data_IF_422250361372
#
_entry.id   IF_422250361372
#
_cell.length_a   1.000
_cell.length_b   1.000
_cell.length_c   1.000
_cell.angle_alpha   90.00
_cell.angle_beta   90.00
_cell.angle_gamma   90.00
#
_symmetry.space_group_name_H-M   'P 1'
#
loop_
_entity.id
_entity.type
_entity.pdbx_description
1 polymer ?
#
# COMPACT_ATOMS: atom_id res chain seq x y z
N UNK A 1 -14.02 -4.06 3.41
CA UNK A 1 -12.53 -4.48 2.34
C UNK A 1 -12.88 -5.42 1.36
N UNK A 2 -13.10 -6.76 1.34
CA UNK A 2 -14.22 -7.50 0.20
C UNK A 2 -14.90 -6.82 -0.46
N UNK A 3 -15.95 -6.11 -0.21
CA UNK A 3 -16.92 -5.19 -1.14
C UNK A 3 -16.28 -4.40 -1.81
N UNK A 4 -15.34 -3.69 -1.51
CA UNK A 4 -14.89 -2.70 -2.39
C UNK A 4 -13.78 -3.41 -3.64
N UNK A 5 -13.05 -4.26 -3.66
CA UNK A 5 -12.50 -5.15 -4.17
C UNK A 5 -13.91 -5.50 -5.12
N UNK A 6 -14.74 -5.79 -4.77
CA UNK A 6 -15.54 -6.61 -6.12
C UNK A 6 -16.43 -5.29 -6.73
N UNK A 7 -16.30 -4.34 -5.88
CA UNK A 7 -17.20 -3.19 -6.69
C UNK A 7 -15.96 -2.45 -7.68
N UNK A 8 -14.87 -2.82 -7.85
CA UNK A 8 -13.80 -2.51 -8.87
C UNK A 8 -13.96 -3.06 -9.95
N UNK A 9 -13.53 -4.39 -9.47
CA UNK A 9 -13.80 -6.14 -10.34
C UNK A 9 -14.92 -5.87 -11.42
N UNK A 10 -16.17 -5.21 -10.44
CA UNK A 10 -17.61 -5.20 -11.29
C UNK A 10 -17.52 -3.33 -12.34
N UNK A 11 -16.99 -2.69 -11.99
CA UNK A 11 -16.12 -1.40 -12.73
C UNK A 11 -15.33 -1.85 -13.76
N UNK A 12 -14.10 -2.43 -13.89
CA UNK A 12 -13.59 -3.57 -15.02
C UNK A 12 -14.07 -4.18 -15.75
N UNK A 13 -15.06 -4.88 -15.11
CA UNK A 13 -15.88 -5.73 -16.14
C UNK A 13 -17.24 -4.78 -16.97
N UNK A 14 -17.46 -3.85 -16.56
CA UNK A 14 -18.48 -3.42 -17.53
C UNK A 14 -17.01 -2.15 -18.42
N UNK A 15 -16.66 -1.89 -17.88
CA UNK A 15 -15.59 -1.36 -18.90
C UNK A 15 -15.09 -2.18 -20.27
N UNK A 16 -14.69 -3.18 -19.90
CA UNK A 16 -14.65 -4.02 -20.61
C UNK A 16 -15.27 -4.69 -21.53
N UNK A 17 -16.23 -4.93 -21.14
CA UNK A 17 -17.89 -5.18 -22.05
C UNK A 17 -18.60 -3.90 -22.97
N UNK A 18 -17.48 -2.11 -22.83
CA UNK A 18 -18.53 -1.60 -23.70
C UNK A 18 -18.24 -1.33 -24.87
N UNK A 19 -18.85 -1.86 -25.80
CA UNK A 19 -18.82 -1.44 -26.98
C UNK A 19 -18.12 -0.32 -28.18
N UNK A 20 -17.97 0.73 -26.73
CA UNK A 20 -16.87 1.55 -27.41
C UNK A 20 -15.38 0.97 -27.42
N UNK A 21 -15.18 0.56 -28.20
CA UNK A 21 -13.81 0.34 -28.91
C UNK A 21 -13.74 1.23 -29.69
N UNK A 22 -13.24 2.31 -29.25
CA UNK A 22 -12.63 3.91 -30.10
C UNK A 22 -11.55 3.59 -30.54
N UNK A 23 -11.15 4.07 -31.57
CA UNK A 23 -9.63 3.61 -32.37
C UNK A 23 -8.44 3.45 -31.68
N UNK A 24 -8.61 3.70 -30.17
CA UNK A 24 -7.88 3.41 -29.64
C UNK A 24 -8.13 1.78 -28.60
N UNK A 25 -7.30 0.74 -29.14
CA UNK A 25 -7.34 -0.76 -28.83
C UNK A 25 -6.38 -0.12 -27.65
N UNK A 26 -7.01 -0.44 -25.89
CA UNK A 26 -6.31 -0.30 -24.55
C UNK A 26 -5.19 -1.34 -24.77
N UNK A 27 -3.71 -0.86 -24.77
CA UNK A 27 -2.15 -1.73 -25.01
C UNK A 27 -2.28 -2.54 -23.76
N UNK A 28 -3.01 -2.54 -22.61
CA UNK A 28 -2.85 -2.67 -21.12
C UNK A 28 -3.85 -3.09 -20.50
N UNK A 29 -3.89 -4.13 -19.48
CA UNK A 29 -4.85 -4.24 -18.74
C UNK A 29 -5.32 -3.57 -17.62
N UNK A 30 -6.47 -3.11 -17.07
CA UNK A 30 -6.71 -2.47 -15.87
C UNK A 30 -6.66 -3.34 -14.68
N UNK A 31 -5.84 -2.70 -14.08
CA UNK A 31 -5.26 -3.26 -13.13
C UNK A 31 -6.63 -2.63 -11.22
N UNK A 32 -6.32 -3.59 -10.75
CA UNK A 32 -6.97 -3.11 -9.30
C UNK A 32 -5.94 -3.03 -8.42
N UNK A 33 -5.61 -2.06 -7.18
CA UNK A 33 -5.11 -1.85 -6.24
C UNK A 33 -5.81 -1.60 -5.40
N UNK A 34 -5.14 -2.71 -4.29
CA UNK A 34 -6.22 -2.87 -2.44
C UNK A 34 -5.18 -1.52 -1.87
N UNK A 35 -5.87 -0.62 -1.44
CA UNK A 35 -5.43 0.85 -0.82
C UNK A 35 -5.72 0.05 0.76
N UNK A 36 -4.22 0.47 1.32
CA UNK A 36 -4.03 0.31 3.18
C UNK A 36 -3.11 1.61 3.43
N UNK A 37 -3.73 2.05 4.32
CA UNK A 37 -3.20 3.55 5.19
C UNK A 37 -2.63 2.94 6.45
N UNK A 38 -1.98 3.93 6.90
CA UNK A 38 -0.85 3.78 8.30
C UNK A 38 -2.03 3.47 9.21
N UNK A 39 -1.62 2.46 10.19
CA UNK A 39 -1.78 2.24 11.34
C UNK A 39 -2.34 3.28 12.45
N UNK A 40 -2.12 4.74 12.01
CA UNK A 40 -2.38 5.57 12.69
C UNK A 40 -3.75 5.94 12.18
N UNK A 41 -3.78 5.80 10.56
CA UNK A 41 -5.37 5.95 9.99
C UNK A 41 -6.50 5.57 10.41
N UNK A 42 -6.66 4.02 11.93
CA UNK A 42 -7.38 2.93 12.05
C UNK A 42 -7.22 3.41 13.49
N UNK A 43 -6.43 4.03 14.57
CA UNK A 43 -7.13 4.39 15.68
C UNK A 43 -7.32 6.12 15.97
N UNK A 44 -7.51 6.42 14.84
CA UNK A 44 -8.69 7.43 14.44
C UNK A 44 -7.89 8.81 15.48
N UNK A 45 -7.04 8.94 15.85
CA UNK A 45 -6.71 10.10 16.72
C UNK A 45 -5.99 11.28 15.99
N UNK A 46 -5.94 11.32 14.65
CA UNK A 46 -5.10 12.03 13.86
C UNK A 46 -3.04 12.28 13.64
N UNK A 47 -2.87 11.01 14.26
CA UNK A 47 -1.52 10.68 14.32
C UNK A 47 -1.15 9.84 12.90
N UNK A 48 -1.78 9.57 11.79
CA UNK A 48 -1.50 9.63 10.64
C UNK A 48 -0.73 10.69 10.00
N UNK A 49 -0.67 11.77 10.50
CA UNK A 49 -0.11 12.74 10.05
C UNK A 49 1.59 13.10 10.97
N UNK A 50 1.57 12.66 11.95
CA UNK A 50 2.80 12.69 12.89
C UNK A 50 3.40 11.18 12.93
N UNK A 51 3.01 10.06 13.24
CA UNK A 51 3.78 9.13 13.58
C UNK A 51 3.43 8.79 14.98
N UNK A 52 2.50 9.65 15.92
CA UNK A 52 3.11 9.67 17.54
C UNK A 52 2.56 8.36 17.91
N UNK A 53 1.98 7.53 17.52
CA UNK A 53 2.20 5.83 17.59
C UNK A 53 3.66 5.42 17.82
N UNK A 54 4.03 5.71 17.16
CA UNK A 54 5.78 5.13 16.83
C UNK A 54 5.98 4.29 18.30
N UNK A 55 6.26 4.39 19.19
CA UNK A 55 6.56 4.37 20.66
C UNK A 55 5.46 3.58 21.35
N UNK A 56 4.27 3.58 20.81
CA UNK A 56 2.58 2.79 21.35
C UNK A 56 2.41 1.45 20.59
N UNK A 57 3.18 1.08 19.69
CA UNK A 57 2.92 0.12 18.92
C UNK A 57 3.75 -1.10 18.32
N UNK A 58 4.23 -1.94 18.93
CA UNK A 58 5.34 -3.07 19.02
C UNK A 58 5.44 -3.20 17.00
N UNK A 59 6.84 -3.39 16.64
CA UNK A 59 6.81 -3.90 14.83
C UNK A 59 6.02 -4.84 14.95
N UNK A 60 5.75 -6.43 15.89
CA UNK A 60 4.85 -7.38 15.33
C UNK A 60 3.72 -6.82 15.39
N UNK A 61 3.18 -6.10 16.18
CA UNK A 61 1.87 -5.91 16.15
C UNK A 61 1.53 -4.91 15.03
N UNK A 62 2.51 -4.29 14.18
CA UNK A 62 2.18 -3.81 13.01
C UNK A 62 2.00 -4.63 12.10
N UNK A 63 3.37 -5.58 11.92
CA UNK A 63 3.20 -6.47 11.27
C UNK A 63 1.91 -7.70 10.98
N UNK A 64 1.37 -7.91 11.80
CA UNK A 64 0.44 -8.37 12.40
C UNK A 64 -1.08 -7.75 11.76
N UNK A 65 -1.26 -6.44 12.19
CA UNK A 65 -2.30 -5.33 11.82
C UNK A 65 -2.10 -5.39 10.32
N UNK A 66 -1.16 -5.68 9.59
CA UNK A 66 -0.80 -5.06 8.25
C UNK A 66 -1.24 -6.42 7.40
N UNK A 67 -1.18 -8.00 8.01
CA UNK A 67 -0.60 -8.69 6.92
C UNK A 67 -2.48 -9.34 7.26
N UNK A 68 -3.08 -9.04 8.32
CA UNK A 68 -4.52 -9.87 8.06
C UNK A 68 -5.42 -8.56 6.90
N UNK A 69 -4.91 -7.09 7.11
CA UNK A 69 -5.43 -6.72 5.71
C UNK A 69 -5.00 -6.77 4.52
N UNK A 70 -3.77 -7.29 4.45
CA UNK A 70 -3.16 -7.57 2.84
C UNK A 70 -3.67 -8.49 2.60
N UNK A 71 -3.89 -9.94 3.24
CA UNK A 71 -4.48 -10.98 3.11
C UNK A 71 -6.02 -11.17 2.22
N UNK A 72 -6.93 -9.78 3.25
CA UNK A 72 -8.37 -9.78 2.62
C UNK A 72 -8.27 -9.40 1.22
N UNK A 73 -7.49 -8.07 1.10
CA UNK A 73 -7.26 -7.44 -0.21
C UNK A 73 -6.95 -8.50 -1.68
N UNK A 74 -6.33 -9.52 -0.96
CA UNK A 74 -5.48 -10.46 -2.06
C UNK A 74 -6.70 -11.18 -2.50
N UNK A 75 -6.81 -12.19 -1.28
CA UNK A 75 -8.01 -12.83 -1.41
C UNK A 75 -9.73 -12.79 -2.06
N UNK A 76 -9.73 -11.24 -2.49
CA UNK A 76 -10.83 -10.67 -2.72
C UNK A 76 -10.44 -10.55 -4.39
N UNK A 77 -9.08 -10.54 -5.06
CA UNK A 77 -8.82 -10.56 -5.78
C UNK A 77 -8.44 -9.06 -6.42
N UNK A 78 -7.74 -8.59 -5.20
CA UNK A 78 -6.97 -7.18 -5.70
C UNK A 78 -5.75 -7.95 -6.44
N UNK A 79 -5.25 -7.32 -7.48
CA UNK A 79 -3.79 -7.19 -8.34
C UNK A 79 -2.84 -7.35 -7.43
N UNK A 80 -2.79 -6.11 -6.65
CA UNK A 80 -0.96 -6.10 -6.38
C UNK A 80 -1.90 -4.87 -4.47
N UNK A 81 -1.03 -4.73 -3.59
CA UNK A 81 -1.22 -3.63 -2.82
C UNK A 81 -0.77 -2.43 -2.81
N UNK A 82 -1.64 -1.21 -2.65
CA UNK A 82 -0.88 0.44 -2.18
C UNK A 82 -1.41 0.46 -0.85
N UNK A 83 0.26 0.53 -0.88
CA UNK A 83 0.21 1.04 0.34
C UNK A 83 0.57 2.87 0.87
N UNK A 84 -0.33 3.34 1.45
CA UNK A 84 -0.37 5.26 1.19
C UNK A 84 -0.17 5.55 2.12
N UNK A 85 0.10 6.87 1.97
CA UNK A 85 0.26 7.94 3.28
C UNK A 85 1.13 6.83 4.74
N UNK A 86 2.36 6.64 4.47
CA UNK A 86 2.83 5.64 5.23
C UNK A 86 3.75 6.75 6.27
N UNK A 87 3.54 7.36 7.35
CA UNK A 87 4.51 8.37 7.41
C UNK A 87 5.38 8.17 9.00
N UNK A 88 6.16 6.70 9.22
CA UNK A 88 7.13 5.95 10.02
C UNK A 88 7.70 4.73 9.01
N UNK A 89 8.66 5.18 9.20
CA UNK A 89 10.15 4.22 8.64
C UNK A 89 10.05 2.76 9.50
N UNK A 90 9.61 2.97 11.04
CA UNK A 90 8.96 1.24 11.41
C UNK A 90 7.93 1.22 10.75
N UNK A 91 7.25 1.33 10.34
CA UNK A 91 5.82 0.92 10.10
C UNK A 91 5.99 0.46 8.32
N UNK A 92 6.83 1.33 7.83
CA UNK A 92 7.46 0.79 6.08
C UNK A 92 8.12 -0.66 6.10
N UNK A 93 9.49 -0.03 7.49
CA UNK A 93 9.75 -2.03 7.69
C UNK A 93 8.69 -3.02 7.93
N UNK A 94 7.62 -2.62 8.96
CA UNK A 94 7.22 -3.77 9.21
C UNK A 94 6.26 -4.56 8.07
N UNK A 95 5.94 -3.16 7.10
CA UNK A 95 5.43 -3.78 5.80
C UNK A 95 6.00 -4.80 4.74
N UNK A 96 7.44 -4.10 4.41
CA UNK A 96 8.33 -4.75 4.11
C UNK A 96 8.15 -6.39 4.34
N UNK A 97 8.59 -6.55 5.68
CA UNK A 97 8.11 -7.93 6.31
C UNK A 97 7.03 -8.62 6.01
N UNK A 98 5.45 -7.80 6.03
CA UNK A 98 4.30 -8.57 5.53
C UNK A 98 4.84 -9.20 4.40
N UNK A 99 5.16 -8.11 3.49
CA UNK A 99 5.27 -8.69 1.81
C UNK A 99 6.16 -9.68 1.38
N UNK A 100 7.08 -9.89 2.56
CA UNK A 100 7.83 -11.11 3.00
C UNK A 100 7.23 -12.39 2.66
N UNK A 101 6.62 -11.95 3.65
CA UNK A 101 5.25 -13.51 4.07
C UNK A 101 4.14 -13.56 3.09
N UNK A 102 4.00 -12.52 1.82
CA UNK A 102 3.36 -12.60 0.83
C UNK A 102 3.86 -12.81 -0.70
N UNK A 103 5.03 -13.34 -1.04
CA UNK A 103 6.09 -13.57 -1.61
C UNK A 103 5.43 -13.60 -3.08
N UNK A 104 4.35 -13.69 -3.41
CA UNK A 104 3.72 -13.89 -4.75
C UNK A 104 2.77 -12.28 -4.52
N UNK A 105 2.67 -11.45 -4.02
CA UNK A 105 2.21 -10.56 -3.82
C UNK A 105 3.12 -9.17 -4.83
N UNK A 106 2.35 -7.87 -5.47
CA UNK A 106 3.34 -7.14 -5.30
C UNK A 106 2.53 -5.88 -4.35
N UNK A 107 3.51 -4.97 -4.89
CA UNK A 107 3.09 -3.42 -3.90
C UNK A 107 4.21 -2.15 -4.62
N UNK A 108 3.18 -1.21 -3.98
CA UNK A 108 4.40 -0.12 -3.76
C UNK A 108 3.69 0.50 -2.30
N UNK A 109 4.90 1.48 -2.24
CA UNK A 109 4.46 2.36 -0.83
C UNK A 109 5.09 3.48 -1.23
N UNK A 110 3.81 4.32 -0.53
CA UNK A 110 3.92 5.51 -0.87
C UNK A 110 3.94 6.31 0.56
N UNK A 111 4.60 7.49 1.26
CA UNK A 111 5.21 7.63 2.44
C UNK A 111 4.80 9.25 2.82
N UNK A 112 4.23 9.83 3.40
CA UNK A 112 3.76 10.78 4.12
C UNK A 112 5.48 11.88 4.40
N UNK A 113 5.83 13.16 3.39
CA UNK A 113 6.82 13.92 3.47
C UNK A 113 6.39 15.37 3.46
N UNK A 114 6.48 15.86 4.16
CA UNK A 114 6.25 17.82 4.45
C UNK A 114 6.99 18.45 3.41
N UNK A 115 8.06 17.96 3.80
CA UNK A 115 9.16 18.68 3.20
C UNK A 115 10.61 17.85 1.82
N UNK A 116 9.84 16.89 1.87
CA UNK A 116 10.57 15.74 1.19
C UNK A 116 12.09 15.29 1.33
N UNK A 117 12.27 15.65 2.48
CA UNK A 117 13.34 14.79 3.05
C UNK A 117 13.14 14.04 3.83
N UNK A 118 12.44 14.26 4.80
CA UNK A 118 12.08 13.30 6.46
C UNK A 118 10.38 12.71 5.43
N UNK A 119 10.33 11.52 6.16
CA UNK A 119 8.82 11.26 6.73
C UNK A 119 8.02 12.39 7.56
N UNK A 120 7.24 12.18 7.21
CA UNK A 120 5.96 13.28 8.62
C UNK A 120 6.30 12.75 9.75
N UNK A 121 6.70 11.23 10.21
CA UNK A 121 6.95 11.16 11.81
C UNK A 121 8.69 10.97 12.01
N UNK A 122 9.45 12.22 11.20
CA UNK A 122 11.05 12.72 11.07
C UNK A 122 11.85 11.31 10.61
N UNK A 123 11.98 10.41 9.84
CA UNK A 123 12.89 9.26 9.03
C UNK A 123 13.04 10.22 7.92
N UNK A 124 14.55 9.84 8.06
CA UNK A 124 15.08 10.17 6.07
C UNK A 124 14.44 9.16 5.65
N UNK A 125 14.08 9.93 4.26
CA UNK A 125 13.90 9.74 3.13
C UNK A 125 14.71 8.83 2.69
N UNK A 126 15.95 8.93 2.86
CA UNK A 126 16.92 8.08 2.31
C UNK A 126 17.37 6.62 2.84
N UNK A 127 16.77 6.55 4.26
CA UNK A 127 16.63 5.11 5.50
C UNK A 127 15.42 4.64 4.86
N UNK A 128 14.35 5.53 4.38
CA UNK A 128 13.28 4.40 3.84
C UNK A 128 13.65 3.79 2.35
N UNK A 129 14.29 4.59 1.34
CA UNK A 129 14.37 3.91 0.15
C UNK A 129 15.43 2.76 0.45
N UNK A 130 16.53 2.85 1.46
CA UNK A 130 17.23 1.73 1.78
C UNK A 130 16.97 0.80 2.08
N UNK A 131 15.66 1.25 3.32
CA UNK A 131 14.75 -0.25 3.39
C UNK A 131 14.08 -0.66 2.46
N UNK A 132 13.04 -0.07 1.66
CA UNK A 132 12.57 -0.52 0.38
C UNK A 132 12.90 -1.32 -0.73
N UNK A 133 14.49 -0.78 -1.26
CA UNK A 133 15.29 -1.99 -2.07
C UNK A 133 15.60 -3.29 -1.27
N UNK A 134 15.18 -3.42 0.28
CA UNK A 134 15.04 -4.58 0.49
C UNK A 134 14.14 -5.54 0.14
N UNK A 135 13.25 -4.95 -0.24
CA UNK A 135 11.81 -5.83 -0.32
C UNK A 135 11.57 -6.26 -1.98
N UNK A 136 11.73 -7.14 -2.47
CA UNK A 136 11.64 -7.15 -4.18
C UNK A 136 10.11 -7.45 -4.33
N UNK A 137 9.13 -7.11 -3.78
CA UNK A 137 7.81 -7.01 -3.96
C UNK A 137 7.48 -5.69 -4.44
N UNK A 138 8.44 -4.98 -3.42
CA UNK A 138 8.07 -3.33 -4.12
C UNK A 138 8.56 -2.89 -4.92
N UNK A 139 7.46 -2.77 -6.00
CA UNK A 139 7.85 -2.48 -7.09
C UNK A 139 8.07 -1.32 -7.84
N UNK A 140 9.50 -0.25 -7.96
CA UNK A 140 9.95 0.91 -7.73
C UNK A 140 9.06 1.37 -9.31
N UNK A 141 8.08 2.12 -8.95
CA UNK A 141 7.70 2.73 -10.25
C UNK A 141 8.42 4.15 -10.04
N UNK A 142 9.09 4.31 -11.07
CA UNK A 142 9.74 5.62 -11.04
C UNK A 142 8.75 6.39 -11.66
N UNK A 143 8.71 7.40 -10.97
CA UNK A 143 7.60 8.47 -11.02
C UNK A 143 8.85 9.35 -11.78
#
# INVERSE_FOLDING_TARGET
MRTAVHLAQRAREKENNSDNASEFQRKLPVLIAGSLGPYGACIADGSEYTGSYANKVSFTELVEFHLSRAQILLESGADFIAWETVPLLKEVSSICEVMRRLPSACCWISVSSPDGKETSGGDLLASVACEVAKCEQVRQTLI
#
